data_IF_512109470525
#
_entry.id   IF_512109470525
#
_cell.length_a   1.000
_cell.length_b   1.000
_cell.length_c   1.000
_cell.angle_alpha   90.00
_cell.angle_beta   90.00
_cell.angle_gamma   90.00
#
_symmetry.space_group_name_H-M   'P 1'
#
loop_
_entity.id
_entity.type
_entity.pdbx_description
1 polymer ?
#
# COMPACT_ATOMS: atom_id res chain seq x y z
N UNK A 1 -3.81 -13.31 -5.92
CA UNK A 1 -3.75 -11.66 -6.43
C UNK A 1 -4.84 -11.87 -7.30
N UNK A 2 -5.62 -10.68 -7.01
CA UNK A 2 -6.35 -10.06 -8.20
C UNK A 2 -5.68 -8.61 -8.94
N UNK A 3 -6.58 -8.58 -10.24
CA UNK A 3 -6.31 -7.32 -10.45
C UNK A 3 -6.85 -5.87 -9.54
N UNK A 4 -5.97 -4.63 -10.07
CA UNK A 4 -6.55 -3.54 -9.39
C UNK A 4 -5.93 -2.39 -9.79
N UNK A 5 -6.27 -1.49 -10.02
CA UNK A 5 -5.86 -0.19 -10.97
C UNK A 5 -6.37 0.93 -10.37
N UNK A 6 -6.75 0.81 -8.95
CA UNK A 6 -6.95 2.37 -8.13
C UNK A 6 -6.21 2.99 -7.66
N UNK A 7 -6.40 3.53 -6.45
CA UNK A 7 -5.44 4.45 -5.68
C UNK A 7 -4.97 3.47 -4.78
N UNK A 8 -3.69 4.10 -4.74
CA UNK A 8 -2.17 3.37 -3.75
C UNK A 8 -2.47 4.21 -2.70
N UNK A 9 -2.62 3.76 -1.55
CA UNK A 9 -2.67 4.45 -0.09
C UNK A 9 -1.35 4.66 0.23
N UNK A 10 -1.33 5.68 1.12
CA UNK A 10 0.44 6.43 1.81
C UNK A 10 0.92 4.95 2.21
N UNK A 11 0.50 4.11 2.76
CA UNK A 11 1.59 2.71 3.23
C UNK A 11 2.17 2.25 1.94
N UNK A 12 1.54 1.70 0.89
CA UNK A 12 1.84 1.51 -0.67
C UNK A 12 1.36 -0.14 -0.88
N UNK A 13 0.32 -0.42 -0.02
CA UNK A 13 -0.65 -1.26 -0.22
C UNK A 13 -0.92 -1.86 -1.91
N UNK A 14 -0.78 -2.61 -2.64
CA UNK A 14 -1.52 -3.06 -3.58
C UNK A 14 -2.47 -3.94 -3.03
N UNK A 15 -3.65 -2.99 -3.49
CA UNK A 15 -5.04 -3.87 -3.19
C UNK A 15 -5.01 -5.40 -3.44
N UNK A 16 -5.05 -5.46 -4.61
CA UNK A 16 -5.00 -6.81 -5.59
C UNK A 16 -4.04 -8.05 -4.88
N UNK A 17 -3.37 -7.40 -4.19
CA UNK A 17 -2.63 -8.63 -3.24
C UNK A 17 -3.12 -8.46 -1.56
N UNK A 18 -4.30 -7.54 -1.48
CA UNK A 18 -4.52 -8.24 0.29
C UNK A 18 -5.70 -8.86 0.54
N UNK A 19 -5.14 -9.82 1.35
CA UNK A 19 -6.19 -10.74 1.74
C UNK A 19 -7.53 -10.18 2.21
N UNK A 20 -7.70 -9.25 2.55
CA UNK A 20 -8.84 -8.84 2.84
C UNK A 20 -9.22 -8.02 1.61
N UNK A 21 -8.82 -7.84 0.37
CA UNK A 21 -9.32 -7.55 -0.81
C UNK A 21 -9.60 -8.87 -1.44
N UNK A 22 -8.85 -9.84 -1.90
CA UNK A 22 -8.68 -10.83 -2.17
C UNK A 22 -10.04 -12.38 -1.88
N UNK A 23 -10.16 -12.06 -0.64
CA UNK A 23 -11.37 -12.81 0.26
C UNK A 23 -12.52 -13.11 -0.86
N UNK A 24 -13.34 -13.97 -0.90
CA UNK A 24 -14.38 -14.42 -1.43
C UNK A 24 -15.92 -13.67 -0.63
N UNK A 25 -16.16 -13.28 0.97
CA UNK A 25 -16.88 -13.33 1.41
C UNK A 25 -16.71 -11.68 2.29
N UNK A 26 -17.63 -11.03 1.96
CA UNK A 26 -17.33 -9.69 2.25
C UNK A 26 -16.31 -8.85 2.07
N UNK A 27 -15.44 -8.85 0.83
CA UNK A 27 -14.32 -8.62 0.64
C UNK A 27 -14.33 -7.36 0.81
N UNK A 28 -12.81 -6.33 0.97
CA UNK A 28 -12.53 -4.65 1.15
C UNK A 28 -12.87 -4.55 -0.42
N UNK A 29 -13.23 -3.38 -0.52
CA UNK A 29 -13.59 -2.73 -1.77
C UNK A 29 -12.52 -2.13 -2.62
N UNK A 30 -11.17 -2.39 -1.93
CA UNK A 30 -9.86 -1.48 -2.07
C UNK A 30 -9.84 -0.11 -1.44
N UNK A 31 -8.60 0.86 -1.51
CA UNK A 31 -8.54 1.88 -1.55
C UNK A 31 -9.07 3.20 -1.88
N UNK A 32 -9.87 3.09 -3.08
CA UNK A 32 -10.42 3.77 -3.85
C UNK A 32 -11.93 4.40 -3.01
N UNK A 33 -12.47 2.77 -3.26
CA UNK A 33 -13.99 2.72 -2.80
C UNK A 33 -14.16 2.45 -1.64
N UNK A 34 -12.94 2.19 -0.71
CA UNK A 34 -12.56 2.17 0.89
C UNK A 34 -12.10 3.45 1.50
N UNK A 35 -12.49 4.88 0.87
CA UNK A 35 -11.43 6.00 1.34
C UNK A 35 -11.19 6.43 2.96
N UNK A 36 -12.72 6.38 3.39
CA UNK A 36 -12.69 6.64 4.66
C UNK A 36 -11.83 5.77 5.90
N UNK A 37 -11.78 4.33 5.40
CA UNK A 37 -10.93 3.37 6.15
C UNK A 37 -9.47 4.12 5.74
N UNK A 38 -9.25 4.33 4.62
CA UNK A 38 -7.67 4.94 4.65
C UNK A 38 -7.29 5.87 4.76
N UNK A 39 -8.09 7.23 5.07
CA UNK A 39 -8.22 8.12 5.55
C UNK A 39 -7.94 8.64 7.19
N UNK A 40 -8.52 7.48 7.96
CA UNK A 40 -8.75 7.18 9.15
C UNK A 40 -7.79 6.46 9.42
N UNK A 41 -6.46 6.03 8.98
CA UNK A 41 -5.29 5.19 9.04
C UNK A 41 -4.70 5.93 9.89
N UNK A 42 -4.55 6.02 11.38
CA UNK A 42 -3.84 6.23 12.10
C UNK A 42 -2.22 6.10 11.95
N UNK A 43 -2.10 4.55 11.69
CA UNK A 43 -0.73 4.01 11.33
C UNK A 43 0.23 5.20 10.48
N UNK A 44 -0.31 5.09 8.79
CA UNK A 44 0.51 6.02 7.94
C UNK A 44 -0.49 6.43 7.54
N UNK A 45 -1.63 6.70 7.19
CA UNK A 45 -2.28 7.50 6.28
C UNK A 45 -2.11 9.55 7.22
N UNK A 46 -2.57 9.16 8.64
CA UNK A 46 -2.79 10.34 8.82
C UNK A 46 -1.09 10.70 9.49
N UNK A 47 -0.31 9.89 9.91
CA UNK A 47 1.15 9.98 9.99
C UNK A 47 1.96 10.95 8.61
N UNK A 48 1.41 10.67 7.24
CA UNK A 48 1.63 11.32 6.00
C UNK A 48 1.46 12.73 5.99
N UNK A 49 -0.07 13.01 6.67
CA UNK A 49 -0.96 13.78 6.44
C UNK A 49 -0.34 14.98 7.24
N UNK A 50 0.06 14.26 8.95
CA UNK A 50 0.79 15.35 9.57
C UNK A 50 2.20 15.75 9.08
N UNK A 51 2.65 15.42 8.32
CA UNK A 51 3.84 15.49 8.05
C UNK A 51 4.00 16.31 6.58
N UNK A 52 2.48 16.46 5.91
CA UNK A 52 1.99 17.48 4.69
C UNK A 52 3.45 16.00 3.47
N UNK A 53 2.90 15.29 3.71
CA UNK A 53 3.80 14.25 2.51
C UNK A 53 2.22 13.08 2.02
N UNK A 54 2.10 12.63 0.61
CA UNK A 54 1.28 11.37 0.67
C UNK A 54 1.66 9.87 0.90
N UNK A 55 2.61 9.96 0.94
CA UNK A 55 3.33 8.14 0.95
C UNK A 55 4.74 8.46 1.89
N UNK A 56 5.18 6.98 2.53
CA UNK A 56 5.70 6.86 4.14
C UNK A 56 7.08 7.14 3.09
N UNK A 57 7.35 6.91 1.80
CA UNK A 57 8.78 7.41 0.99
C UNK A 57 9.40 8.41 0.81
N UNK A 58 8.58 9.78 1.26
CA UNK A 58 8.92 10.86 1.12
C UNK A 58 9.37 11.04 2.43
N UNK A 59 8.82 9.95 3.97
CA UNK A 59 9.37 10.53 4.98
C UNK A 59 10.88 10.30 5.37
N UNK A 60 11.49 11.30 5.81
CA UNK A 60 12.84 11.57 6.06
C UNK A 60 13.29 10.43 7.12
N UNK A 61 12.54 9.94 8.07
CA UNK A 61 12.63 8.34 9.02
C UNK A 61 12.76 7.71 8.09
N UNK A 62 11.70 7.33 6.56
CA UNK A 62 11.71 6.00 5.69
C UNK A 62 13.07 5.32 5.49
N UNK A 63 12.96 3.76 5.85
CA UNK A 63 12.15 3.13 6.40
C UNK A 63 11.85 3.28 8.03
N UNK A 64 11.17 3.96 8.87
CA UNK A 64 10.88 3.71 10.27
C UNK A 64 10.66 2.61 11.15
N UNK A 65 10.76 2.39 12.38
CA UNK A 65 10.83 1.46 12.77
C UNK A 65 9.08 0.63 12.68
N UNK A 66 8.34 1.60 12.94
CA UNK A 66 6.80 1.31 12.77
C UNK A 66 6.65 0.56 11.13
N UNK A 67 7.27 1.28 10.20
CA UNK A 67 7.24 0.70 8.56
C UNK A 67 7.94 -0.62 8.52
N UNK A 68 9.25 -1.25 8.94
CA UNK A 68 10.07 -2.04 9.33
C UNK A 68 8.96 -3.07 9.52
N UNK A 69 8.65 -2.81 10.89
CA UNK A 69 7.64 -3.99 11.38
C UNK A 69 6.69 -4.31 10.91
N UNK A 70 6.14 -3.50 10.12
CA UNK A 70 4.57 -3.46 9.39
C UNK A 70 4.85 -4.46 8.40
N UNK A 71 5.97 -4.11 7.68
CA UNK A 71 6.56 -4.80 5.95
C UNK A 71 7.06 -5.97 6.06
N UNK A 72 7.46 -6.50 7.45
CA UNK A 72 8.13 -7.82 7.82
C UNK A 72 6.60 -8.72 7.87
N UNK A 73 5.56 -8.08 8.93
CA UNK A 73 4.60 -8.91 8.97
C UNK A 73 3.74 -9.36 7.52
N UNK A 74 4.34 -8.18 7.04
CA UNK A 74 3.19 -8.85 5.27
C UNK A 74 3.81 -9.03 4.24
N UNK A 75 5.67 -9.88 4.70
CA UNK A 75 5.92 -10.77 3.37
C UNK A 75 5.30 -11.92 3.40
N UNK A 76 4.33 -12.47 4.65
CA UNK A 76 3.60 -13.83 4.59
C UNK A 76 2.40 -13.79 3.05
N UNK A 77 2.25 -12.39 2.98
CA UNK A 77 1.27 -12.15 2.07
C UNK A 77 1.86 -11.73 0.75
N UNK A 78 2.88 -12.13 0.44
CA UNK A 78 3.73 -11.58 -0.98
C UNK A 78 3.90 -10.50 -1.30
N UNK A 79 4.23 -9.32 -0.22
CA UNK A 79 4.01 -7.57 -0.67
C UNK A 79 5.39 -7.53 0.40
N UNK A 80 6.63 -6.89 -0.24
CA UNK A 80 7.67 -6.43 0.34
C UNK A 80 7.33 -4.38 0.09
N UNK A 81 6.63 -4.42 1.41
CA UNK A 81 6.02 -2.40 1.56
C UNK A 81 7.19 -1.84 1.24
N UNK A 82 8.83 -2.36 1.84
CA UNK A 82 9.89 -1.13 1.76
C UNK A 82 10.04 -1.10 0.24
N UNK A 83 10.45 -2.74 -0.15
CA UNK A 83 10.23 -2.23 -2.18
C UNK A 83 9.09 -1.77 -2.67
N UNK A 84 7.73 -2.18 -2.02
CA UNK A 84 6.96 -0.91 -2.77
C UNK A 84 7.05 0.73 -2.72
N UNK A 85 7.43 0.89 -1.76
CA UNK A 85 7.39 2.08 -1.45
C UNK A 85 8.70 2.84 -1.88
N UNK A 86 10.22 2.30 -2.70
CA UNK A 86 10.85 2.23 -3.31
C UNK A 86 10.32 2.32 -4.76
N UNK A 87 9.66 1.31 -5.03
CA UNK A 87 9.27 1.28 -6.77
C UNK A 87 8.38 2.67 -6.65
N UNK A 88 7.47 3.17 -5.87
CA UNK A 88 6.53 4.09 -5.99
C UNK A 88 7.03 5.56 -5.91
N UNK A 89 8.30 5.47 -5.27
CA UNK A 89 9.10 6.43 -5.59
C UNK A 89 9.87 6.92 -6.64
N UNK A 90 10.56 5.89 -7.11
CA UNK A 90 11.03 5.62 -8.30
C UNK A 90 9.96 5.72 -9.82
N UNK A 91 8.93 4.87 -9.92
CA UNK A 91 8.31 5.40 -11.12
C UNK A 91 7.11 5.68 -11.06
N UNK A 92 6.00 6.24 -9.96
CA UNK A 92 5.08 6.26 -9.26
C UNK A 92 3.88 5.29 -9.59
N UNK A 93 2.72 5.40 -9.22
CA UNK A 93 1.28 4.98 -9.36
C UNK A 93 1.32 3.79 -10.13
N UNK A 94 1.26 4.47 -11.37
CA UNK A 94 0.70 4.06 -12.62
C UNK A 94 1.51 2.58 -12.94
N UNK A 95 3.56 3.17 -12.80
CA UNK A 95 3.79 1.82 -13.04
C UNK A 95 3.83 1.00 -12.23
N UNK A 96 3.76 1.16 -10.70
CA UNK A 96 3.19 0.53 -9.61
C UNK A 96 2.32 -0.42 -9.88
N UNK A 97 1.13 0.13 -10.27
CA UNK A 97 -0.09 -0.44 -10.51
C UNK A 97 -0.14 -1.67 -11.85
N UNK A 98 0.70 -1.35 -12.60
CA UNK A 98 1.30 -2.17 -14.04
C UNK A 98 2.06 -3.21 -13.82
N UNK A 99 3.04 -2.56 -13.30
CA UNK A 99 4.12 -3.99 -12.63
C UNK A 99 3.41 -5.06 -11.89
N UNK A 100 2.21 -5.27 -11.00
CA UNK A 100 1.65 -5.56 -9.89
C UNK A 100 0.69 -6.46 -10.38
N UNK A 101 -0.09 -5.62 -11.38
CA UNK A 101 -1.09 -6.65 -12.13
C UNK A 101 -0.77 -7.23 -12.92
N UNK A 102 0.70 -7.07 -13.42
CA UNK A 102 1.71 -8.05 -14.75
C UNK A 102 2.03 -9.63 -13.89
N UNK A 103 2.28 -9.37 -12.80
CA UNK A 103 2.60 -10.45 -11.61
C UNK A 103 1.52 -11.30 -11.66
N UNK A 104 1.35 -12.20 -12.40
CA UNK A 104 0.33 -13.16 -12.99
C UNK A 104 0.95 -14.15 -11.44
N UNK A 105 0.01 -15.09 -10.56
CA UNK A 105 0.24 -15.50 -9.90
C UNK A 105 0.91 -17.25 -11.03
#
# INVERSE_FOLDING_TARGET
MKTYYSRVPACGVFCGGCPTYTRDKKPCLGAEQNKERCERCKTFHLCCTEKGITHCYQCKAFPCAKFKSFAKRWLKYGQDFVANQKLLKQAGEMEFLKQYNQRTV
#
